data_IF_705892037453
#
_entry.id   IF_705892037453
#
_cell.length_a   1.000
_cell.length_b   1.000
_cell.length_c   1.000
_cell.angle_alpha   90.00
_cell.angle_beta   90.00
_cell.angle_gamma   90.00
#
_symmetry.space_group_name_H-M   'P 1'
#
loop_
_entity.id
_entity.type
_entity.pdbx_description
1 polymer ?
#
# COMPACT_ATOMS: atom_id res chain seq x y z
N UNK A 1 -7.25 5.71 15.34
CA UNK A 1 -7.32 7.66 15.98
C UNK A 1 -7.20 8.59 14.61
N UNK A 2 -8.16 9.47 14.33
CA UNK A 2 -8.28 10.05 13.44
C UNK A 2 -6.44 11.17 13.50
N UNK A 3 -6.72 11.58 12.59
CA UNK A 3 -5.10 11.99 11.93
C UNK A 3 -4.72 13.44 12.91
N UNK A 4 -6.16 14.51 12.92
CA UNK A 4 -5.51 15.31 13.68
C UNK A 4 -5.23 15.47 15.64
N UNK A 5 -5.42 13.58 15.66
CA UNK A 5 -4.84 13.33 17.19
C UNK A 5 -3.27 12.62 16.74
N UNK A 6 -2.70 13.01 15.67
CA UNK A 6 -1.10 11.69 15.36
C UNK A 6 -0.82 12.81 16.45
N UNK A 7 -0.69 13.55 17.63
CA UNK A 7 0.21 14.25 18.57
C UNK A 7 0.15 13.30 20.08
N UNK A 8 -0.56 12.85 19.70
CA UNK A 8 -1.17 11.84 21.20
C UNK A 8 -0.63 10.22 21.04
N UNK A 9 -0.23 10.15 19.61
CA UNK A 9 0.38 8.51 19.45
C UNK A 9 1.76 8.05 20.51
N UNK A 10 2.69 8.94 20.32
CA UNK A 10 3.80 9.10 21.44
C UNK A 10 3.39 8.67 22.56
N UNK A 11 2.39 9.17 23.19
CA UNK A 11 2.08 8.99 24.50
C UNK A 11 1.14 7.48 24.24
N UNK A 12 0.28 7.29 23.30
CA UNK A 12 -0.69 6.00 23.75
C UNK A 12 0.76 4.85 23.45
N UNK A 13 1.72 4.77 22.85
CA UNK A 13 2.90 3.84 22.09
C UNK A 13 3.37 3.64 23.54
N UNK A 14 3.58 4.42 24.71
CA UNK A 14 4.19 4.25 25.36
C UNK A 14 3.30 3.51 26.82
N UNK A 15 1.98 3.86 26.72
CA UNK A 15 0.84 3.19 27.60
C UNK A 15 0.55 1.77 27.09
N UNK A 16 0.96 1.30 25.73
CA UNK A 16 0.70 -0.25 25.62
C UNK A 16 1.61 -1.03 25.23
N UNK A 17 1.38 -2.31 25.48
CA UNK A 17 2.18 -3.69 25.02
C UNK A 17 1.96 -3.98 23.73
N UNK A 18 0.85 -3.52 23.12
CA UNK A 18 0.73 -3.81 21.21
C UNK A 18 1.26 -2.71 20.46
N UNK A 19 2.05 -3.01 19.20
CA UNK A 19 2.16 -2.13 18.55
C UNK A 19 1.91 -1.38 17.48
N UNK A 20 2.61 0.08 17.33
CA UNK A 20 0.97 0.88 17.16
C UNK A 20 1.79 0.99 15.15
N UNK A 21 0.29 0.54 14.61
CA UNK A 21 0.83 0.76 12.75
C UNK A 21 -0.31 2.47 12.76
N UNK A 22 0.81 3.50 11.91
CA UNK A 22 0.50 4.38 11.78
C UNK A 22 -0.23 4.09 10.18
N UNK A 23 -1.24 4.32 9.77
CA UNK A 23 -1.95 4.48 8.73
C UNK A 23 -2.51 5.69 8.42
N UNK A 24 -3.74 6.44 8.63
CA UNK A 24 -4.01 7.34 7.98
C UNK A 24 -3.75 8.41 8.35
N UNK A 25 -2.41 8.74 9.03
CA UNK A 25 -1.63 9.20 9.45
C UNK A 25 -0.31 9.51 7.92
N UNK A 26 -0.36 8.82 7.36
CA UNK A 26 0.88 8.65 6.38
C UNK A 26 0.53 8.97 4.89
N UNK A 27 0.44 10.11 4.45
CA UNK A 27 0.47 10.29 2.79
C UNK A 27 0.91 10.61 2.15
N UNK A 28 2.52 10.70 2.95
CA UNK A 28 3.84 11.28 2.41
C UNK A 28 5.22 11.04 3.16
N UNK A 29 6.25 10.82 2.50
CA UNK A 29 7.68 10.79 3.40
C UNK A 29 7.66 11.61 4.46
N UNK A 30 7.40 13.39 3.99
CA UNK A 30 7.23 13.90 5.42
C UNK A 30 6.29 14.19 6.22
N UNK A 31 5.13 13.07 6.31
CA UNK A 31 4.46 12.58 7.34
C UNK A 31 4.94 10.88 8.22
N UNK A 32 5.87 10.83 7.42
CA UNK A 32 6.85 9.28 7.50
C UNK A 32 7.52 9.67 8.50
N UNK A 33 8.32 11.39 8.21
CA UNK A 33 9.74 11.17 9.23
C UNK A 33 9.24 12.35 10.16
N UNK A 34 8.04 13.07 9.61
CA UNK A 34 7.31 13.36 11.49
C UNK A 34 7.08 12.71 12.02
N UNK A 35 6.17 11.47 12.04
CA UNK A 35 5.89 10.37 12.63
C UNK A 35 7.03 9.40 13.67
N UNK A 36 8.21 9.38 12.43
CA UNK A 36 9.40 8.36 13.14
C UNK A 36 10.27 9.61 13.85
N UNK A 37 10.61 10.85 13.62
CA UNK A 37 10.66 11.75 14.83
C UNK A 37 10.70 11.69 16.30
N UNK A 38 9.06 11.45 16.13
CA UNK A 38 8.27 11.65 17.56
C UNK A 38 7.98 10.80 17.58
N UNK A 39 8.66 9.70 17.65
CA UNK A 39 8.35 7.95 17.97
C UNK A 39 7.28 7.33 18.08
N UNK A 40 6.00 8.04 17.10
CA UNK A 40 4.80 8.00 17.60
C UNK A 40 4.03 6.49 16.92
N UNK A 41 5.04 5.50 16.09
CA UNK A 41 4.69 4.76 15.59
C UNK A 41 5.43 3.43 15.71
N UNK A 42 5.48 2.12 15.69
CA UNK A 42 6.21 1.35 15.27
C UNK A 42 6.47 0.46 13.99
N UNK A 43 5.34 0.71 13.14
CA UNK A 43 5.23 0.14 11.58
C UNK A 43 4.44 1.48 11.07
N UNK A 44 4.62 1.75 9.59
CA UNK A 44 4.21 2.49 8.61
C UNK A 44 3.31 1.54 7.38
N UNK A 45 1.64 1.73 7.75
CA UNK A 45 1.41 1.30 6.34
C UNK A 45 1.09 2.29 5.61
N UNK A 46 1.73 1.65 4.03
CA UNK A 46 1.95 2.36 3.05
C UNK A 46 0.60 2.24 1.85
N UNK A 47 -0.15 2.56 1.28
CA UNK A 47 -1.18 2.01 0.69
C UNK A 47 -1.33 3.28 -0.39
N UNK A 48 -0.79 2.89 -1.71
CA UNK A 48 -0.55 3.58 -3.04
C UNK A 48 -1.78 4.74 -3.25
N UNK A 49 -3.39 4.47 -2.86
CA UNK A 49 -4.02 5.62 -3.34
C UNK A 49 -4.03 6.76 -2.13
N UNK A 50 -3.60 6.08 -1.08
CA UNK A 50 -3.02 7.63 -0.23
C UNK A 50 -1.85 8.37 -0.46
N UNK A 51 -0.72 7.79 -0.80
CA UNK A 51 0.79 8.28 -0.94
C UNK A 51 0.72 8.66 -2.38
N UNK A 52 -0.49 8.83 -3.34
CA UNK A 52 -0.13 9.15 -4.57
C UNK A 52 0.29 8.70 -5.58
N UNK A 53 1.11 7.47 -5.36
CA UNK A 53 1.25 5.95 -5.96
C UNK A 53 2.68 5.80 -5.68
N UNK A 54 3.19 5.15 -6.77
CA UNK A 54 4.86 4.20 -6.44
C UNK A 54 5.95 5.23 -5.84
N UNK A 55 5.95 6.55 -6.55
CA UNK A 55 7.25 7.80 -6.20
C UNK A 55 7.22 7.78 -4.80
N UNK A 56 5.43 8.28 -4.29
CA UNK A 56 5.57 8.15 -2.75
C UNK A 56 6.15 7.41 -2.19
N UNK A 57 5.28 6.41 -2.22
CA UNK A 57 5.72 5.36 -1.68
C UNK A 57 7.04 4.46 -1.37
N UNK A 58 7.45 4.74 -2.73
CA UNK A 58 9.02 4.27 -2.43
C UNK A 58 9.79 5.24 -1.39
N UNK A 59 9.79 6.51 -1.24
CA UNK A 59 10.05 7.86 -0.47
C UNK A 59 9.83 7.01 1.10
N UNK A 60 8.38 6.72 0.90
CA UNK A 60 7.72 6.69 2.24
C UNK A 60 8.79 5.57 3.10
N UNK A 61 9.17 4.19 2.15
CA UNK A 61 9.53 3.01 3.02
C UNK A 61 10.88 3.60 2.93
N UNK A 62 11.85 4.50 2.28
CA UNK A 62 13.00 4.76 2.69
C UNK A 62 13.10 5.44 3.74
N UNK A 63 12.47 6.58 4.08
CA UNK A 63 12.32 7.38 5.23
C UNK A 63 12.29 6.46 6.71
N UNK A 64 10.65 5.54 6.33
CA UNK A 64 10.61 4.51 7.13
C UNK A 64 12.26 3.61 7.36
N UNK A 65 12.85 3.40 6.70
CA UNK A 65 13.99 2.23 6.67
C UNK A 65 14.82 2.90 7.67
N UNK A 66 15.37 4.41 7.07
CA UNK A 66 16.24 5.29 7.96
C UNK A 66 15.77 5.22 9.56
N UNK A 67 15.10 5.04 9.65
CA UNK A 67 14.18 5.17 11.45
C UNK A 67 14.41 3.68 12.01
N UNK A 68 14.38 2.85 10.98
CA UNK A 68 14.58 1.21 11.24
C UNK A 68 12.96 0.56 11.66
N UNK A 69 11.94 1.57 10.90
CA UNK A 69 10.03 1.58 11.38
C UNK A 69 9.97 0.48 10.14
N UNK A 70 9.83 -1.18 10.19
CA UNK A 70 9.34 -1.51 9.42
C UNK A 70 8.11 -1.09 8.58
N UNK A 71 7.24 -1.60 7.08
CA UNK A 71 6.45 -1.08 6.65
C UNK A 71 5.70 -2.02 6.29
N UNK A 72 4.31 -2.17 6.18
CA UNK A 72 3.42 -2.54 5.77
C UNK A 72 2.56 -2.47 4.10
N UNK A 73 2.77 -3.20 3.14
CA UNK A 73 2.23 -2.55 2.18
C UNK A 73 0.31 -2.62 2.29
N UNK A 74 -0.49 -1.83 2.19
CA UNK A 74 -1.52 -2.17 3.06
C UNK A 74 -2.61 -2.13 1.28
N UNK A 75 -3.59 -2.70 1.60
CA UNK A 75 -4.84 -2.76 0.49
C UNK A 75 -5.94 -1.03 0.66
N UNK A 76 -6.19 -0.96 -0.28
CA UNK A 76 -7.94 -0.24 -0.42
C UNK A 76 -8.46 -1.09 -1.30
N UNK A 77 -9.89 -0.51 -1.39
CA UNK A 77 -10.81 -1.55 -2.20
C UNK A 77 -10.34 -1.42 -3.69
N UNK A 78 -9.37 -1.88 -4.15
CA UNK A 78 -8.22 -1.66 -5.38
C UNK A 78 -8.88 -3.41 -6.25
N UNK A 79 -8.57 -3.05 -7.59
CA UNK A 79 -8.45 -3.88 -8.50
C UNK A 79 -6.95 -4.99 -8.96
N UNK A 80 -7.22 -6.00 -9.36
CA UNK A 80 -5.89 -6.81 -9.16
C UNK A 80 -4.75 -6.53 -9.86
N UNK A 81 -5.31 -5.10 -11.31
CA UNK A 81 -4.10 -4.24 -11.47
C UNK A 81 -3.33 -3.46 -10.73
N UNK A 82 -3.91 -2.96 -9.58
CA UNK A 82 -3.41 -2.28 -8.35
C UNK A 82 -2.49 -3.05 -7.42
N UNK A 83 -3.02 -4.13 -7.37
CA UNK A 83 -2.26 -4.94 -6.60
C UNK A 83 -0.70 -5.68 -7.38
N UNK A 84 -1.09 -5.84 -8.23
CA UNK A 84 0.03 -6.78 -9.25
C UNK A 84 1.23 -5.43 -9.19
N UNK A 85 0.74 -3.95 -9.31
CA UNK A 85 1.82 -3.17 -8.98
C UNK A 85 2.28 -3.29 -7.57
N UNK A 86 1.54 -3.27 -6.51
CA UNK A 86 1.94 -3.34 -5.16
C UNK A 86 3.18 -4.55 -5.00
N UNK A 87 2.66 -5.80 -5.48
CA UNK A 87 3.44 -7.14 -5.37
C UNK A 87 4.32 -6.52 -5.95
N UNK A 88 5.27 -6.37 -7.22
CA UNK A 88 6.17 -5.62 -7.85
C UNK A 88 7.08 -4.95 -6.76
N UNK A 89 6.59 -3.68 -6.16
CA UNK A 89 7.00 -3.34 -5.11
C UNK A 89 7.47 -3.66 -3.79
N UNK A 90 6.52 -4.28 -2.95
CA UNK A 90 6.48 -4.57 -1.99
C UNK A 90 7.87 -6.17 -2.42
N UNK A 91 8.25 -6.83 -3.53
CA UNK A 91 9.57 -7.68 -3.67
C UNK A 91 10.53 -6.64 -3.55
N UNK A 92 10.71 -5.65 -4.28
CA UNK A 92 11.37 -4.40 -4.47
C UNK A 92 12.08 -3.36 -3.38
N UNK A 93 10.86 -3.91 -1.78
CA UNK A 93 11.32 -2.83 -1.25
C UNK A 93 11.81 -3.90 0.55
N UNK A 94 13.11 -3.90 0.60
CA UNK A 94 12.82 -5.02 1.68
C UNK A 94 12.97 -4.67 2.79
N UNK A 95 12.43 -3.48 2.98
CA UNK A 95 11.75 -2.56 4.37
C UNK A 95 10.30 -2.72 4.56
N UNK A 96 9.50 -3.74 3.63
CA UNK A 96 8.40 -3.80 3.57
C UNK A 96 7.89 -5.73 4.52
N UNK A 97 7.56 -5.73 5.31
CA UNK A 97 7.61 -6.96 6.32
C UNK A 97 6.14 -7.60 6.05
N UNK A 98 5.36 -6.98 6.13
CA UNK A 98 4.01 -7.32 6.25
C UNK A 98 2.89 -6.75 4.94
N UNK A 99 2.20 -7.55 4.86
CA UNK A 99 1.13 -7.74 3.42
C UNK A 99 -0.10 -7.95 3.63
N UNK A 100 -0.92 -6.65 2.90
CA UNK A 100 -2.32 -6.93 2.88
C UNK A 100 -2.92 -6.76 1.57
N UNK A 101 -2.73 -7.71 0.48
CA UNK A 101 -2.53 -7.50 -0.72
C UNK A 101 -3.99 -8.54 -1.39
N UNK A 102 -4.93 -8.97 -0.88
CA UNK A 102 -6.19 -9.50 -0.73
C UNK A 102 -7.46 -9.01 -1.15
N UNK A 103 -7.52 -7.70 -1.63
CA UNK A 103 -8.37 -6.79 -1.12
C UNK A 103 -9.27 -6.61 -2.85
N UNK A 104 -8.71 -7.18 -3.94
CA UNK A 104 -9.21 -7.46 -4.87
C UNK A 104 -10.53 -8.82 -5.04
N UNK A 105 -10.09 -9.64 -3.89
CA UNK A 105 -11.02 -10.77 -4.14
C UNK A 105 -12.26 -10.18 -2.90
N UNK A 106 -12.46 -9.15 -2.44
CA UNK A 106 -13.32 -8.74 -1.67
C UNK A 106 -14.39 -7.39 -2.16
N UNK A 107 -15.59 -7.33 -2.36
CA UNK A 107 -16.01 -6.02 -2.99
C UNK A 107 -16.16 -5.54 -4.37
N UNK A 108 -15.62 -6.31 -5.32
CA UNK A 108 -15.90 -6.81 -6.79
C UNK A 108 -16.77 -7.77 -6.92
N UNK A 109 -17.85 -6.98 -8.08
CA UNK A 109 -18.91 -7.70 -8.29
C UNK A 109 -17.98 -9.03 -9.85
N UNK A 110 -17.17 -7.94 -10.71
CA UNK A 110 -16.26 -8.69 -11.69
C UNK A 110 -14.89 -8.18 -11.49
N UNK A 111 -14.29 -9.01 -11.98
CA UNK A 111 -12.60 -8.33 -12.01
C UNK A 111 -12.66 -7.86 -13.57
N UNK A 112 -11.99 -6.63 -13.51
CA UNK A 112 -11.87 -6.18 -14.79
C UNK A 112 -10.63 -6.12 -15.35
N UNK A 113 -9.78 -6.72 -14.62
CA UNK A 113 -8.36 -7.23 -15.06
C UNK A 113 -7.82 -8.35 -16.30
N UNK A 114 -7.18 -8.24 -17.04
CA UNK A 114 -6.57 -9.28 -17.25
C UNK A 114 -5.10 -10.12 -17.23
N UNK A 115 -4.68 -10.60 -17.11
CA UNK A 115 -3.02 -11.30 -16.23
C UNK A 115 -3.19 -10.59 -14.56
N UNK A 116 -2.16 -10.11 -14.28
CA UNK A 116 -1.86 -9.51 -13.10
C UNK A 116 -1.48 -10.62 -11.86
N UNK A 117 -1.84 -10.27 -11.03
CA UNK A 117 -1.66 -11.52 -9.24
C UNK A 117 -2.61 -12.76 -9.82
N UNK A 118 -1.70 -13.65 -9.63
CA UNK A 118 -2.56 -14.80 -9.32
C UNK A 118 -3.01 -14.96 -7.50
N UNK A 119 -3.57 -15.94 -7.00
CA UNK A 119 -4.30 -16.39 -5.79
C UNK A 119 -4.06 -17.84 -5.83
N UNK A 120 -3.41 -18.15 -5.05
CA UNK A 120 -3.61 -19.85 -4.75
C UNK A 120 -3.11 -20.13 -3.49
N UNK A 121 -4.82 -19.72 -2.65
CA UNK A 121 -5.00 -20.19 -1.02
C UNK A 121 -4.35 -18.68 -0.53
N UNK A 122 -2.67 -18.89 0.58
CA UNK A 122 -2.96 -17.92 0.95
C UNK A 122 -1.33 -16.99 0.00
N UNK A 123 -0.97 -17.95 -0.82
CA UNK A 123 0.06 -17.91 -2.23
C UNK A 123 -0.02 -16.68 -2.89
N UNK A 124 0.65 -15.58 -3.28
CA UNK A 124 0.15 -14.84 -4.21
C UNK A 124 1.28 -15.22 -5.30
N UNK A 125 0.69 -14.89 -7.00
CA UNK A 125 2.10 -15.15 -7.64
C UNK A 125 2.21 -14.36 -8.55
N UNK A 126 3.16 -13.68 -9.29
CA UNK A 126 3.15 -13.04 -10.62
C UNK A 126 4.14 -13.73 -11.32
N UNK A 127 3.11 -13.46 -12.90
CA UNK A 127 3.75 -13.89 -14.18
C UNK A 127 5.37 -13.09 -14.18
N UNK A 128 5.32 -13.47 -15.61
CA UNK A 128 6.86 -13.36 -16.24
C UNK A 128 6.90 -12.02 -17.35
N UNK A 129 5.27 -11.83 -17.25
CA UNK A 129 4.76 -11.26 -18.24
C UNK A 129 5.57 -9.09 -18.44
N UNK A 130 5.65 -8.56 -19.10
CA UNK A 130 6.41 -7.52 -19.61
C UNK A 130 5.55 -6.34 -18.37
N UNK A 131 6.13 -5.75 -18.05
CA UNK A 131 5.95 -4.48 -16.95
C UNK A 131 5.05 -5.22 -15.31
N UNK A 132 4.12 -4.81 -15.40
CA UNK A 132 3.36 -5.42 -13.97
C UNK A 132 2.36 -6.65 -14.46
N UNK A 133 2.51 -7.28 -15.48
CA UNK A 133 2.27 -8.15 -16.11
C UNK A 133 0.39 -8.59 -16.34
N UNK A 134 -0.14 -7.20 -15.72
CA UNK A 134 -1.34 -6.76 -16.02
C UNK A 134 -2.25 -5.61 -16.72
N UNK A 135 -3.40 -5.90 -17.51
CA UNK A 135 -4.16 -4.76 -17.95
C UNK A 135 -5.45 -5.18 -17.53
N UNK A 136 -6.12 -3.81 -18.33
CA UNK A 136 -7.56 -3.87 -18.39
C UNK A 136 -8.19 -4.24 -19.28
N UNK A 137 -9.39 -5.38 -19.07
CA UNK A 137 -10.06 -5.52 -20.49
C UNK A 137 -10.95 -4.74 -21.48
N UNK A 138 -10.35 -5.01 -23.01
CA UNK A 138 -11.14 -3.73 -23.59
C UNK A 138 -12.35 -3.42 -23.19
N UNK A 139 -13.26 -4.37 -23.03
CA UNK A 139 -14.55 -4.29 -23.01
C UNK A 139 -15.28 -3.68 -21.63
N UNK A 140 -14.04 -3.24 -21.00
CA UNK A 140 -14.13 -2.26 -19.64
C UNK A 140 -14.06 -1.27 -19.76
N UNK A 141 -13.07 -0.60 -20.81
CA UNK A 141 -12.60 0.58 -21.61
C UNK A 141 -13.25 1.12 -22.06
N UNK A 142 -14.04 0.12 -22.57
CA UNK A 142 -15.34 0.16 -24.10
C UNK A 142 -16.23 1.15 -23.48
N UNK A 143 -16.41 0.90 -21.74
CA UNK A 143 -17.77 1.57 -21.22
C UNK A 143 -17.28 2.56 -20.24
N UNK A 144 -16.09 2.74 -20.33
CA UNK A 144 -15.31 4.16 -19.45
C UNK A 144 -15.63 5.19 -20.15
N UNK A 145 -16.28 6.19 -19.53
CA UNK A 145 -15.58 7.97 -20.22
C UNK A 145 -14.67 7.87 -20.16
N UNK A 146 -14.16 8.71 -21.92
CA UNK A 146 -12.84 9.10 -22.37
C UNK A 146 -12.24 10.46 -22.06
N UNK A 147 -11.73 10.81 -21.51
CA UNK A 147 -10.89 12.03 -21.67
C UNK A 147 -9.77 11.94 -22.28
N UNK A 148 -9.30 13.03 -22.93
CA UNK A 148 -7.67 13.22 -24.29
C UNK A 148 -7.72 14.76 -23.49
N UNK A 149 -6.45 14.66 -22.75
CA UNK A 149 -5.54 15.81 -22.39
C UNK A 149 -4.64 15.91 -23.32
#
# INVERSE_FOLDING_TARGET
MRTYNDHLLPELRTQTIVPIMADESVYSHHDTERLCKADACDYINIKFSKSSGINEALKIQEVAAEYNIPCMIGGMLESRLALAAKVHFAYASPNVKFYDLDTCMVGHLEDPVIGGVQYNGYEIHISDDIGIGADIKQEVLDKCDKWVI
#
